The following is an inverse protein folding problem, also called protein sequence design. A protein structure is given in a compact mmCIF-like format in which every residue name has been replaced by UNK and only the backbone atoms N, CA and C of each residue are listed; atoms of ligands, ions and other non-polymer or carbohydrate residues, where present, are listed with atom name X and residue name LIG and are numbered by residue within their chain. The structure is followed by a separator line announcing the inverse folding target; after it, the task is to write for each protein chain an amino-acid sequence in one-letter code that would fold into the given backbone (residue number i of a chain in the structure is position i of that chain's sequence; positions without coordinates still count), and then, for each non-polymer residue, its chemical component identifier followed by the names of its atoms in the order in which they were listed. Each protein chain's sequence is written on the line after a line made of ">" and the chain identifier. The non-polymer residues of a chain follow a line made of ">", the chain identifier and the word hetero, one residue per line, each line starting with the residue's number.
data_IF_785835676086
#
_entry.id   IF_785835676086
#
_cell.length_a   1.000
_cell.length_b   1.000
_cell.length_c   1.000
_cell.angle_alpha   90.00
_cell.angle_beta   90.00
_cell.angle_gamma   90.00
#
_symmetry.space_group_name_H-M   'P 1'
#
loop_
_entity.id
_entity.type
_entity.pdbx_description
1 polymer ?
#
# COMPACT_ATOMS: atom_id res chain seq x y z
N UNK A 1 -13.49 -18.27 -17.65
CA UNK A 1 -13.74 -18.50 -19.30
C UNK A 1 -14.90 -18.10 -20.15
N UNK A 2 -16.03 -18.17 -19.26
CA UNK A 2 -17.25 -17.47 -20.21
C UNK A 2 -17.19 -15.86 -20.23
N UNK A 3 -16.79 -15.25 -19.35
CA UNK A 3 -16.89 -13.83 -19.52
C UNK A 3 -15.52 -13.24 -20.41
N UNK A 4 -14.68 -13.91 -20.35
CA UNK A 4 -13.57 -13.23 -21.48
C UNK A 4 -13.77 -13.80 -23.00
N UNK A 5 -14.95 -15.09 -23.25
CA UNK A 5 -15.00 -15.62 -24.81
C UNK A 5 -16.33 -14.74 -24.84
N UNK A 6 -17.34 -13.61 -23.80
CA UNK A 6 -18.06 -13.08 -24.19
C UNK A 6 -17.41 -11.82 -25.09
N UNK A 7 -16.93 -11.14 -24.42
CA UNK A 7 -15.99 -9.96 -24.53
C UNK A 7 -15.62 -9.82 -25.57
N UNK A 8 -14.71 -11.11 -26.19
CA UNK A 8 -13.78 -11.20 -27.15
C UNK A 8 -14.14 -10.69 -28.20
N UNK A 9 -15.28 -10.17 -29.07
CA UNK A 9 -15.41 -9.57 -30.26
C UNK A 9 -15.01 -7.59 -29.58
N UNK A 10 -15.38 -7.71 -28.45
CA UNK A 10 -15.29 -6.28 -28.44
C UNK A 10 -13.86 -6.08 -27.74
N UNK A 11 -12.96 -6.87 -27.26
CA UNK A 11 -11.57 -6.76 -27.07
C UNK A 11 -10.78 -6.57 -28.82
N UNK A 12 -11.28 -7.61 -29.33
CA UNK A 12 -10.96 -7.40 -31.16
C UNK A 12 -10.98 -6.42 -31.75
N UNK A 13 -12.30 -5.49 -31.49
CA UNK A 13 -12.91 -3.59 -31.98
C UNK A 13 -12.05 -2.63 -30.96
N UNK A 14 -12.13 -2.71 -29.85
CA UNK A 14 -11.53 -1.35 -29.02
C UNK A 14 -10.08 -1.88 -28.51
N UNK A 15 -9.77 -3.13 -28.91
CA UNK A 15 -8.61 -3.06 -28.36
C UNK A 15 -8.34 -2.48 -26.94
N UNK A 16 -8.89 -2.84 -25.91
CA UNK A 16 -8.21 -2.39 -24.40
C UNK A 16 -7.11 -2.84 -23.92
N UNK A 17 -6.41 -1.85 -23.15
CA UNK A 17 -5.58 -2.63 -21.91
C UNK A 17 -5.96 -3.74 -21.30
N UNK A 18 -5.20 -4.46 -20.69
CA UNK A 18 -5.57 -5.27 -19.70
C UNK A 18 -6.29 -4.69 -18.41
N UNK A 19 -5.73 -4.04 -18.00
CA UNK A 19 -6.35 -3.00 -16.66
C UNK A 19 -7.86 -2.97 -17.50
N UNK A 20 -8.01 -2.27 -18.16
CA UNK A 20 -9.38 -2.14 -18.53
C UNK A 20 -10.38 -3.18 -18.55
N UNK A 21 -9.86 -4.84 -19.73
CA UNK A 21 -10.50 -5.72 -19.47
C UNK A 21 -10.75 -6.01 -17.58
N UNK A 22 -9.49 -5.92 -16.57
CA UNK A 22 -9.96 -6.77 -15.49
C UNK A 22 -10.62 -5.61 -14.91
N UNK A 23 -10.73 -4.65 -15.38
CA UNK A 23 -12.26 -4.01 -14.31
C UNK A 23 -13.13 -4.35 -14.67
N UNK A 24 -13.71 -4.54 -16.21
CA UNK A 24 -14.97 -5.23 -16.74
C UNK A 24 -15.17 -6.38 -15.91
N UNK A 25 -13.94 -7.24 -16.02
CA UNK A 25 -14.20 -8.52 -15.40
C UNK A 25 -14.37 -8.38 -13.70
N UNK A 26 -13.88 -7.92 -13.27
CA UNK A 26 -14.32 -7.23 -11.78
C UNK A 26 -15.51 -6.73 -11.67
N UNK A 27 -16.45 -5.95 -12.42
CA UNK A 27 -17.70 -5.41 -11.81
C UNK A 27 -18.45 -6.24 -12.80
N UNK A 28 -18.38 -7.21 -13.39
CA UNK A 28 -19.25 -8.51 -14.23
C UNK A 28 -19.02 -9.15 -12.75
N UNK A 29 -18.08 -9.41 -11.97
CA UNK A 29 -18.21 -10.95 -11.30
C UNK A 29 -18.85 -10.25 -9.98
N UNK A 30 -18.61 -9.16 -9.81
CA UNK A 30 -19.44 -8.02 -8.32
C UNK A 30 -20.81 -8.47 -8.11
N UNK A 31 -21.38 -8.06 -9.54
CA UNK A 31 -22.55 -8.20 -10.49
C UNK A 31 -23.35 -9.81 -9.84
N UNK A 32 -22.26 -10.24 -10.81
CA UNK A 32 -22.80 -11.63 -10.31
C UNK A 32 -22.88 -12.59 -8.92
N UNK A 33 -22.40 -11.84 -8.09
CA UNK A 33 -21.78 -12.47 -6.83
C UNK A 33 -22.80 -11.90 -5.77
N UNK A 34 -23.31 -10.41 -6.60
CA UNK A 34 -24.62 -10.23 -5.18
C UNK A 34 -24.00 -9.24 -4.53
N UNK A 35 -23.02 -8.87 -4.39
CA UNK A 35 -21.94 -8.52 -3.00
C UNK A 35 -22.64 -7.39 -2.76
N UNK A 36 -22.54 -7.16 -1.42
CA UNK A 36 -23.47 -5.99 -0.43
C UNK A 36 -22.31 -4.81 -0.74
N UNK A 37 -21.39 -4.82 -0.22
CA UNK A 37 -20.42 -4.04 -0.57
C UNK A 37 -19.02 -4.24 -1.68
N UNK A 38 -19.15 -3.41 -2.83
CA UNK A 38 -17.54 -3.40 -3.29
C UNK A 38 -16.63 -1.95 -2.89
N UNK A 39 -15.34 -2.61 -2.89
CA UNK A 39 -14.23 -1.61 -2.17
C UNK A 39 -13.18 -1.58 -3.54
N UNK A 40 -13.57 -0.53 -4.42
CA UNK A 40 -12.90 -0.23 -5.61
C UNK A 40 -10.93 0.63 -5.11
N UNK A 41 -10.43 -0.07 -5.65
CA UNK A 41 -8.86 0.70 -5.49
C UNK A 41 -8.82 1.38 -7.19
N UNK A 42 -8.57 2.46 -7.42
CA UNK A 42 -7.71 2.78 -8.87
C UNK A 42 -7.00 2.16 -8.46
N UNK A 43 -6.13 2.01 -9.90
CA UNK A 43 -5.31 1.64 -10.55
C UNK A 43 -3.89 2.60 -11.36
N UNK A 44 -4.47 3.69 -11.44
CA UNK A 44 -3.68 4.94 -11.57
C UNK A 44 -3.93 6.28 -11.26
N UNK A 45 -3.70 7.17 -10.41
CA UNK A 45 -4.11 8.42 -10.29
C UNK A 45 -5.84 8.56 -10.01
N UNK A 46 -6.49 8.30 -11.00
CA UNK A 46 -8.09 8.70 -10.14
C UNK A 46 -8.87 9.43 -11.46
N UNK A 47 -8.84 10.54 -12.02
CA UNK A 47 -9.90 11.22 -12.86
C UNK A 47 -10.12 10.69 -14.36
N UNK A 48 -9.14 10.28 -15.06
CA UNK A 48 -9.29 9.07 -16.23
C UNK A 48 -8.77 7.54 -15.40
N UNK A 49 -8.49 6.86 -14.53
CA UNK A 49 -9.17 5.51 -14.14
C UNK A 49 -9.88 4.54 -14.82
N UNK A 50 -9.91 3.72 -15.07
CA UNK A 50 -10.80 2.89 -15.59
C UNK A 50 -11.84 2.34 -14.90
N UNK A 51 -11.47 2.25 -13.36
CA UNK A 51 -12.37 2.13 -12.48
C UNK A 51 -13.47 3.64 -11.98
N UNK A 52 -13.20 4.74 -12.78
CA UNK A 52 -13.72 6.09 -12.53
C UNK A 52 -15.07 5.92 -13.11
N UNK A 53 -15.68 5.11 -13.23
CA UNK A 53 -17.11 5.08 -14.21
C UNK A 53 -18.28 4.74 -13.51
N UNK A 54 -17.48 4.48 -12.06
CA UNK A 54 -18.52 4.65 -11.01
C UNK A 54 -19.13 5.52 -10.30
N UNK A 55 -20.50 5.61 -9.88
CA UNK A 55 -20.61 6.41 -8.54
C UNK A 55 -20.36 5.83 -7.34
N UNK A 56 -19.33 5.58 -6.38
CA UNK A 56 -19.41 5.62 -4.98
C UNK A 56 -20.25 6.10 -4.24
N UNK A 57 -20.65 5.28 -3.32
CA UNK A 57 -20.52 5.62 -1.76
C UNK A 57 -19.88 6.89 -1.14
N UNK A 58 -19.35 6.78 -0.89
CA UNK A 58 -17.77 7.27 -0.18
C UNK A 58 -16.73 6.99 -1.27
N UNK A 59 -15.61 8.20 -1.60
CA UNK A 59 -15.08 8.38 -2.39
C UNK A 59 -13.65 8.55 -0.52
N UNK A 60 -12.70 8.14 -1.44
CA UNK A 60 -11.06 8.08 -0.53
C UNK A 60 -10.27 8.02 -0.76
N UNK A 61 -9.40 9.65 -0.32
CA UNK A 61 -8.14 9.55 -0.99
C UNK A 61 -6.92 9.94 0.08
N UNK A 62 -6.22 8.38 0.19
CA UNK A 62 -5.28 8.18 1.42
C UNK A 62 -4.22 9.05 1.86
N UNK A 63 -3.43 9.25 0.68
CA UNK A 63 -2.48 10.39 0.60
C UNK A 63 -2.14 11.01 -0.39
N UNK A 64 -1.33 11.84 -0.48
CA UNK A 64 -0.63 12.37 -1.95
C UNK A 64 0.85 12.27 -1.50
N UNK A 65 2.08 11.65 -2.79
CA UNK A 65 2.96 11.34 -2.72
C UNK A 65 3.05 11.59 -4.51
N UNK A 66 4.71 11.62 -4.32
CA UNK A 66 5.57 11.57 -5.81
C UNK A 66 5.77 10.64 -6.18
N UNK A 67 4.59 9.69 -6.84
CA UNK A 67 4.60 8.36 -7.78
C UNK A 67 3.94 8.90 -9.12
N UNK A 68 4.49 8.68 -9.96
CA UNK A 68 3.98 8.31 -11.34
C UNK A 68 4.05 9.79 -11.99
N UNK A 69 4.94 10.38 -12.08
CA UNK A 69 5.11 11.66 -12.42
C UNK A 69 4.64 12.12 -13.79
N UNK A 70 5.36 11.47 -14.93
CA UNK A 70 5.31 11.01 -16.19
C UNK A 70 4.05 11.45 -16.50
N UNK A 71 2.96 11.20 -15.38
CA UNK A 71 1.88 10.61 -16.41
C UNK A 71 0.79 11.41 -15.35
N UNK A 72 1.02 11.58 -14.20
CA UNK A 72 0.36 12.62 -13.15
C UNK A 72 0.65 14.07 -12.81
N UNK A 73 2.25 14.57 -13.50
CA UNK A 73 2.53 15.18 -13.09
C UNK A 73 3.53 15.35 -12.20
N UNK A 74 4.47 16.61 -11.89
CA UNK A 74 5.60 16.97 -11.03
C UNK A 74 5.49 17.51 -10.22
N UNK A 75 4.29 17.48 -9.75
CA UNK A 75 3.88 18.54 -8.50
C UNK A 75 3.10 17.81 -7.64
N UNK A 76 2.34 18.15 -6.36
CA UNK A 76 1.98 17.23 -5.88
C UNK A 76 0.33 18.12 -6.16
N UNK A 77 0.31 19.21 -6.90
CA UNK A 77 -1.05 19.53 -6.47
C UNK A 77 -1.34 18.65 -7.70
N UNK A 78 -0.79 18.87 -9.00
CA UNK A 78 -1.24 17.99 -9.71
C UNK A 78 -1.84 16.60 -9.98
N UNK A 79 -1.01 16.27 -9.25
CA UNK A 79 -0.73 14.86 -8.50
C UNK A 79 -2.03 14.89 -7.79
N UNK A 80 -2.66 15.84 -6.71
CA UNK A 80 -4.22 16.02 -5.87
C UNK A 80 -4.97 16.15 -7.01
N UNK A 81 -4.48 17.20 -8.04
CA UNK A 81 -5.97 16.86 -9.46
C UNK A 81 -6.23 15.98 -10.16
N UNK A 82 -5.68 15.22 -9.91
CA UNK A 82 -6.12 13.85 -10.86
C UNK A 82 -6.70 12.94 -10.16
N UNK A 83 -6.02 12.89 -8.47
CA UNK A 83 -6.71 12.09 -7.69
C UNK A 83 -7.89 12.32 -7.09
N UNK A 84 -8.25 13.80 -7.10
CA UNK A 84 -9.61 14.32 -6.89
C UNK A 84 -10.55 14.21 -8.17
N UNK A 85 -10.37 13.80 -9.16
CA UNK A 85 -10.91 13.01 -10.22
C UNK A 85 -11.92 11.93 -10.09
N UNK A 86 -11.98 11.23 -8.42
CA UNK A 86 -12.43 10.68 -8.02
C UNK A 86 -13.51 11.12 -7.02
N UNK A 87 -13.81 12.47 -6.87
CA UNK A 87 -14.57 13.03 -5.94
C UNK A 87 -16.10 13.27 -7.18
N UNK A 88 -16.85 12.85 -6.46
CA UNK A 88 -18.55 12.58 -7.26
C UNK A 88 -19.47 13.85 -6.82
N UNK A 89 -20.30 14.37 -7.87
CA UNK A 89 -21.67 15.18 -7.27
C UNK A 89 -22.20 14.22 -6.33
N UNK A 90 -22.24 15.26 -5.03
CA UNK A 90 -23.15 15.12 -3.81
C UNK A 90 -22.93 13.56 -2.85
N UNK A 91 -21.41 13.46 -3.29
CA UNK A 91 -21.06 12.09 -2.53
C UNK A 91 -19.84 12.45 -2.05
N UNK A 92 -19.81 12.34 -1.01
CA UNK A 92 -18.81 12.58 0.52
C UNK A 92 -17.69 11.93 0.56
N UNK A 93 -16.41 13.19 0.05
CA UNK A 93 -15.10 12.46 -0.01
C UNK A 93 -14.24 12.16 1.55
N UNK A 94 -13.63 11.26 1.93
CA UNK A 94 -12.68 11.65 3.25
C UNK A 94 -11.52 11.80 2.14
N UNK A 95 -10.08 12.19 3.27
CA UNK A 95 -8.82 12.96 2.92
C UNK A 95 -8.23 12.31 4.11
N UNK A 96 -7.62 10.98 3.82
CA UNK A 96 -6.59 10.53 4.90
C UNK A 96 -5.11 11.41 5.82
N UNK A 97 -4.76 11.95 4.86
CA UNK A 97 -3.34 13.02 5.50
C UNK A 97 -3.87 14.33 4.57
N UNK A 98 -3.57 15.44 5.01
CA UNK A 98 -3.99 16.91 4.99
C UNK A 98 -2.52 17.05 4.37
N UNK A 99 -1.99 17.81 3.88
CA UNK A 99 -1.39 18.86 3.51
C UNK A 99 -1.84 20.61 2.98
N UNK A 100 -0.84 21.75 3.27
CA UNK A 100 -1.06 22.58 3.01
C UNK A 100 -0.62 22.97 1.47
N UNK A 101 -0.25 21.75 0.67
CA UNK A 101 -0.10 22.01 -1.08
C UNK A 101 -1.34 21.19 -1.53
N UNK A 102 -1.91 20.48 -1.15
CA UNK A 102 -3.07 19.92 -1.32
C UNK A 102 -4.46 20.00 -1.25
N UNK A 103 -4.38 20.35 -0.06
CA UNK A 103 -6.01 20.82 0.66
C UNK A 103 -7.04 21.62 -0.52
N UNK A 104 -6.19 22.62 -0.11
CA UNK A 104 -7.50 23.58 -1.54
C UNK A 104 -7.50 22.77 -2.71
N UNK A 105 -6.73 22.12 -3.26
CA UNK A 105 -6.94 21.36 -4.20
C UNK A 105 -8.26 20.46 -4.37
N UNK A 106 -8.13 19.71 -3.19
CA UNK A 106 -9.39 19.01 -2.65
C UNK A 106 -10.40 19.92 -2.48
N UNK A 107 -10.64 20.66 -1.57
CA UNK A 107 -11.49 21.62 -1.51
C UNK A 107 -12.05 22.16 -2.14
N UNK A 108 -11.59 22.98 -3.29
CA UNK A 108 -12.29 23.05 -4.76
C UNK A 108 -13.13 22.53 -5.42
N UNK A 109 -12.26 21.10 -6.14
CA UNK A 109 -12.76 19.92 -6.49
C UNK A 109 -14.26 19.67 -5.58
N UNK A 110 -14.13 19.31 -4.05
CA UNK A 110 -15.16 18.98 -3.41
C UNK A 110 -16.20 19.82 -3.68
N UNK A 111 -16.21 21.51 -3.22
CA UNK A 111 -17.18 22.41 -3.68
C UNK A 111 -17.78 22.34 -4.98
N UNK A 112 -17.04 22.47 -5.88
CA UNK A 112 -18.00 22.11 -7.35
C UNK A 112 -18.66 21.10 -7.54
N UNK A 113 -18.33 20.21 -6.55
CA UNK A 113 -19.19 18.74 -6.95
C UNK A 113 -20.43 18.63 -5.99
N UNK A 114 -20.23 20.05 -4.98
CA UNK A 114 -21.26 19.83 -3.95
C UNK A 114 -21.16 18.71 -2.52
N UNK A 115 -19.85 17.88 -3.06
CA UNK A 115 -19.26 16.72 -2.31
C UNK A 115 -18.38 17.63 -0.66
N UNK A 116 -19.77 16.76 0.36
CA UNK A 116 -19.43 16.92 1.59
C UNK A 116 -17.65 15.94 1.69
N UNK A 117 -16.70 17.26 2.42
CA UNK A 117 -15.20 16.46 2.97
C UNK A 117 -14.88 16.46 4.17
N UNK A 118 -14.44 15.68 4.31
CA UNK A 118 -13.42 15.75 5.90
C UNK A 118 -11.95 15.57 5.24
N UNK A 119 -11.00 15.90 6.44
CA UNK A 119 -9.96 15.43 6.57
C UNK A 119 -9.23 14.45 7.83
N UNK A 120 -9.47 13.23 7.59
CA UNK A 120 -9.23 12.23 8.48
C UNK A 120 -8.34 12.77 10.12
N UNK A 121 -6.94 12.84 9.55
CA UNK A 121 -6.13 13.34 10.24
C UNK A 121 -6.22 14.38 11.34
N UNK A 122 -7.08 15.76 10.65
CA UNK A 122 -7.46 16.86 11.65
C UNK A 122 -8.38 16.45 12.63
N UNK A 123 -9.46 15.47 12.11
CA UNK A 123 -10.15 14.60 13.17
C UNK A 123 -10.15 13.94 14.28
N UNK A 124 -9.20 12.94 13.48
CA UNK A 124 -8.59 11.49 14.90
C UNK A 124 -7.31 12.06 14.49
N UNK A 125 -6.59 11.27 15.26
CA UNK A 125 -5.01 10.48 15.65
C UNK A 125 -5.14 9.71 16.23
N UNK A 126 -3.79 9.05 16.41
CA UNK A 126 -2.99 7.52 17.28
C UNK A 126 -1.96 8.19 18.08
N UNK A 127 -2.34 7.65 19.09
CA UNK A 127 -1.11 7.98 20.20
C UNK A 127 -0.72 6.21 21.09
N UNK A 128 0.00 6.26 21.82
CA UNK A 128 0.42 5.08 22.98
C UNK A 128 0.95 3.82 21.89
N UNK A 129 0.93 3.99 20.84
CA UNK A 129 1.45 2.72 19.90
C UNK A 129 2.58 1.87 20.44
N UNK A 130 2.44 0.56 20.79
CA UNK A 130 3.65 -0.12 20.68
C UNK A 130 3.11 -1.71 20.03
N UNK A 131 4.74 -2.44 19.83
CA UNK A 131 4.37 -3.61 19.08
C UNK A 131 3.82 -4.74 20.60
N UNK A 132 2.91 -5.61 20.42
CA UNK A 132 2.75 -6.33 21.28
C UNK A 132 2.07 -8.09 20.59
N UNK A 133 3.09 -8.85 21.16
CA UNK A 133 2.34 -10.03 20.48
C UNK A 133 2.11 -10.14 19.17
N UNK A 134 3.11 -9.32 18.31
CA UNK A 134 2.57 -9.91 16.35
C UNK A 134 1.85 -8.51 16.06
N UNK A 135 1.15 -7.79 16.94
CA UNK A 135 0.19 -6.83 16.86
C UNK A 135 0.34 -4.88 17.02
N UNK A 136 0.41 -4.76 15.83
CA UNK A 136 0.53 -3.08 16.30
C UNK A 136 -0.70 -2.76 17.59
N UNK A 137 -0.50 -2.20 18.82
CA UNK A 137 -1.18 -1.77 19.32
C UNK A 137 -1.31 -0.11 19.82
N UNK A 138 -2.51 0.64 19.57
CA UNK A 138 -2.63 1.94 19.43
C UNK A 138 -4.19 2.36 20.17
N UNK A 139 -4.01 3.53 20.43
CA UNK A 139 -5.26 4.25 21.04
C UNK A 139 -5.55 5.32 19.81
N UNK A 140 -6.99 4.82 19.36
CA UNK A 140 -7.33 5.92 18.27
C UNK A 140 -7.78 6.86 19.33
N UNK A 141 -7.70 8.08 19.12
CA UNK A 141 -8.63 9.01 19.62
C UNK A 141 -9.63 9.79 18.37
N UNK A 142 -10.68 10.13 18.83
CA UNK A 142 -11.25 11.25 17.94
C UNK A 142 -11.70 12.83 18.87
N UNK A 143 -10.94 13.43 18.12
CA UNK A 143 -10.84 14.89 19.18
C UNK A 143 -12.07 15.85 19.10
N UNK A 144 -12.96 15.23 18.32
CA UNK A 144 -14.53 15.99 18.53
C UNK A 144 -15.48 15.28 19.49
N UNK A 145 -15.12 14.31 20.10
CA UNK A 145 -15.74 13.66 21.28
C UNK A 145 -15.32 13.42 22.28
N UNK A 146 -14.07 13.48 22.15
CA UNK A 146 -12.62 12.90 23.41
C UNK A 146 -12.80 11.36 23.85
N UNK A 147 -13.45 10.43 22.44
CA UNK A 147 -13.70 9.13 22.28
C UNK A 147 -12.39 8.43 21.92
N UNK A 148 -12.03 7.62 23.13
CA UNK A 148 -10.67 6.75 22.85
C UNK A 148 -10.88 5.36 22.65
N UNK A 149 -10.42 4.83 21.56
CA UNK A 149 -10.84 3.27 21.38
C UNK A 149 -9.04 2.61 21.32
N UNK A 150 -9.50 1.69 22.24
CA UNK A 150 -7.97 0.29 21.92
C UNK A 150 -8.09 -0.31 20.45
N UNK A 151 -7.11 -0.25 20.10
CA UNK A 151 -7.07 -1.03 18.55
C UNK A 151 -5.53 -2.04 18.85
N UNK A 152 -5.84 -2.88 18.18
CA UNK A 152 -4.86 -3.85 17.65
C UNK A 152 -5.22 -4.21 16.35
N UNK A 153 -3.76 -3.89 15.81
CA UNK A 153 -3.96 -4.63 14.37
C UNK A 153 -2.94 -5.75 14.27
N UNK A 154 -3.38 -6.68 13.06
CA UNK A 154 -2.75 -7.87 12.48
C UNK A 154 -1.55 -7.60 11.72
N UNK A 155 -1.94 -6.09 11.07
CA UNK A 155 -1.05 -5.27 10.36
C UNK A 155 0.55 -4.43 10.70
N UNK A 156 1.17 -4.92 11.89
CA UNK A 156 2.03 -4.60 12.59
C UNK A 156 3.11 -3.19 12.00
N UNK A 157 3.35 -3.04 10.43
CA UNK A 157 3.42 -1.80 10.07
C UNK A 157 3.78 -0.04 10.81
N UNK A 158 4.34 0.67 11.31
CA UNK A 158 3.81 2.03 11.76
C UNK A 158 3.08 2.49 11.16
N UNK A 159 3.11 2.54 9.46
CA UNK A 159 2.39 3.51 8.69
C UNK A 159 1.00 2.96 8.83
N UNK A 160 0.61 1.68 9.23
CA UNK A 160 -0.72 1.29 9.37
C UNK A 160 -1.35 2.74 10.72
N UNK A 161 -1.00 3.43 11.04
CA UNK A 161 -0.93 4.16 12.18
C UNK A 161 -2.59 5.31 11.60
N UNK A 162 -1.70 5.72 10.51
CA UNK A 162 -2.29 6.72 9.74
C UNK A 162 -3.59 6.09 8.67
N UNK A 163 -3.10 4.95 8.17
CA UNK A 163 -4.46 4.18 7.34
C UNK A 163 -5.95 3.63 8.59
N UNK A 164 -5.53 3.70 9.63
CA UNK A 164 -6.24 3.02 10.60
C UNK A 164 -7.08 4.71 10.82
N UNK A 165 -6.68 6.04 10.73
CA UNK A 165 -7.16 6.93 11.05
C UNK A 165 -8.01 7.22 9.93
N UNK A 166 -7.61 7.01 8.43
CA UNK A 166 -8.50 7.23 7.45
C UNK A 166 -9.50 6.04 7.65
N UNK A 167 -9.22 4.73 8.03
CA UNK A 167 -10.31 3.96 7.75
C UNK A 167 -11.39 3.83 9.16
N UNK A 168 -10.95 4.41 10.33
CA UNK A 168 -11.76 5.19 11.13
C UNK A 168 -13.05 6.19 11.02
N UNK A 169 -12.50 7.12 10.16
CA UNK A 169 -13.30 8.56 9.44
C UNK A 169 -14.16 7.86 8.32
N UNK A 170 -13.80 6.91 7.49
CA UNK A 170 -14.63 6.04 6.52
C UNK A 170 -15.68 5.93 7.27
N UNK A 171 -15.70 4.84 8.39
CA UNK A 171 -16.30 3.83 9.22
C UNK A 171 -17.58 4.36 9.87
N UNK A 172 -17.22 6.07 10.12
CA UNK A 172 -18.33 6.84 10.92
C UNK A 172 -19.36 7.05 10.48
N UNK A 173 -19.12 7.30 8.99
CA UNK A 173 -20.19 7.80 8.66
C UNK A 173 -20.60 6.65 7.14
N UNK A 174 -20.40 5.44 7.50
CA UNK A 174 -21.05 4.08 7.08
C UNK A 174 -22.89 4.07 7.53
N UNK A 175 -22.85 4.26 8.99
CA UNK A 175 -23.99 4.30 9.52
C UNK A 175 -25.03 5.27 8.96
N UNK A 176 -25.15 6.50 8.14
CA UNK A 176 -25.72 7.52 7.91
C UNK A 176 -26.28 6.95 6.20
N UNK A 177 -25.29 6.44 5.63
CA UNK A 177 -25.80 5.00 4.60
C UNK A 177 -26.51 4.22 4.97
N UNK A 178 -26.93 3.61 5.65
CA UNK A 178 -27.57 2.73 6.26
C UNK A 178 -26.69 1.51 6.47
N UNK A 179 -25.78 1.50 6.85
CA UNK A 179 -25.18 0.07 7.33
C UNK A 179 -24.83 0.06 8.77
N UNK A 180 -25.49 -1.09 9.46
CA UNK A 180 -25.54 -1.60 11.06
C UNK A 180 -23.72 -1.45 10.94
N UNK A 181 -23.47 -0.73 11.88
CA UNK A 181 -21.88 -1.22 12.67
C UNK A 181 -21.94 -1.59 14.13
N UNK A 182 -21.43 -2.72 14.63
CA UNK A 182 -20.99 -3.26 15.94
C UNK A 182 -19.87 -2.84 15.96
N UNK A 183 -19.85 -2.04 17.14
CA UNK A 183 -18.16 -1.74 17.50
C UNK A 183 -17.26 -2.71 17.98
N UNK A 184 -17.92 -4.15 18.33
CA UNK A 184 -17.04 -4.85 18.51
C UNK A 184 -16.65 -5.73 17.43
N UNK A 185 -17.48 -5.94 16.45
CA UNK A 185 -16.77 -6.47 15.14
C UNK A 185 -15.77 -5.42 14.30
N UNK A 186 -16.26 -4.58 14.42
CA UNK A 186 -15.28 -3.71 13.99
C UNK A 186 -13.63 -3.41 14.12
N UNK A 187 -13.85 -3.34 15.79
CA UNK A 187 -12.41 -4.05 16.49
C UNK A 187 -12.10 -5.66 16.16
N UNK A 188 -12.41 -6.44 16.16
CA UNK A 188 -12.30 -7.75 15.40
C UNK A 188 -12.19 -7.69 13.91
N UNK A 189 -12.17 -6.80 13.11
CA UNK A 189 -12.29 -7.00 12.01
C UNK A 189 -10.27 -5.93 11.94
N UNK A 190 -10.55 -5.04 12.31
CA UNK A 190 -8.86 -4.68 12.71
C UNK A 190 -7.82 -5.55 13.44
N UNK A 191 -8.32 -6.27 13.71
CA UNK A 191 -7.49 -7.03 14.64
C UNK A 191 -7.40 -8.62 13.64
N UNK A 192 -7.93 -8.90 12.36
CA UNK A 192 -7.98 -10.12 11.65
C UNK A 192 -7.88 -9.50 10.29
N UNK A 193 -7.26 -8.47 9.71
CA UNK A 193 -7.61 -7.83 8.38
C UNK A 193 -6.92 -8.89 7.55
N UNK A 194 -5.82 -9.32 7.86
CA UNK A 194 -4.74 -10.80 7.18
C UNK A 194 -5.84 -11.87 6.86
N UNK A 195 -6.39 -12.50 8.08
CA UNK A 195 -7.24 -12.88 7.86
C UNK A 195 -8.26 -13.35 7.36
N UNK A 196 -9.10 -12.55 7.27
CA UNK A 196 -10.61 -11.87 6.50
C UNK A 196 -10.02 -11.61 4.92
N UNK A 197 -8.91 -11.11 4.62
CA UNK A 197 -8.63 -10.43 3.21
C UNK A 197 -7.67 -11.19 2.16
N UNK A 198 -6.86 -11.88 3.61
CA UNK A 198 -5.53 -12.02 2.56
C UNK A 198 -4.59 -11.54 2.18
N UNK A 199 -4.36 -10.49 2.80
CA UNK A 199 -3.62 -9.28 2.38
C UNK A 199 -2.34 -9.82 2.49
N UNK A 200 -1.58 -9.33 2.33
CA UNK A 200 -0.06 -9.33 2.07
C UNK A 200 1.29 -8.74 1.60
N UNK A 201 2.36 -8.84 2.31
CA UNK A 201 3.86 -7.92 2.13
C UNK A 201 3.29 -6.43 2.93
N UNK A 202 2.45 -6.21 3.84
CA UNK A 202 2.99 -5.18 4.14
C UNK A 202 3.25 -5.12 5.90
N UNK A 203 4.75 -4.73 5.72
CA UNK A 203 5.51 -5.36 7.34
C UNK A 203 5.01 -6.58 8.07
N UNK A 204 4.97 -7.30 6.51
CA UNK A 204 4.52 -9.13 6.74
C UNK A 204 5.83 -10.04 7.45
N UNK A 205 5.13 -10.26 8.78
CA UNK A 205 6.46 -11.23 9.47
C UNK A 205 5.90 -12.47 9.24
N UNK A 206 6.75 -13.41 8.48
CA UNK A 206 6.74 -14.60 7.81
C UNK A 206 7.26 -15.74 8.84
N UNK A 207 8.72 -15.59 9.32
CA UNK A 207 9.77 -16.25 10.40
C UNK A 207 9.85 -15.16 11.50
N UNK A 208 10.39 -15.47 13.16
CA UNK A 208 10.83 -14.82 14.13
C UNK A 208 12.32 -15.39 14.04
N UNK A 209 13.11 -16.00 14.15
CA UNK A 209 14.58 -16.46 14.46
C UNK A 209 15.32 -17.06 13.19
N UNK A 210 16.34 -16.08 12.70
CA UNK A 210 15.43 -14.62 12.29
C UNK A 210 15.18 -14.51 12.33
N UNK A 211 14.44 -12.45 12.36
CA UNK A 211 12.90 -11.88 12.08
C UNK A 211 13.04 -11.53 10.81
N UNK A 212 12.09 -12.39 9.60
CA UNK A 212 12.01 -11.94 8.21
C UNK A 212 10.52 -11.73 8.26
N UNK A 213 10.79 -10.48 7.30
CA UNK A 213 9.60 -9.79 6.91
C UNK A 213 9.90 -9.19 5.45
N UNK A 214 8.10 -9.50 4.96
CA UNK A 214 8.20 -8.99 3.46
C UNK A 214 7.29 -7.65 3.84
N UNK A 215 8.18 -6.20 2.39
CA UNK A 215 7.27 -5.23 2.15
C UNK A 215 7.16 -4.74 1.30
N UNK A 216 5.88 -4.40 0.02
CA UNK A 216 5.99 -4.07 -0.82
C UNK A 216 6.48 -2.79 -1.28
N UNK A 217 6.73 -1.91 -0.73
CA UNK A 217 7.51 -0.78 -0.76
C UNK A 217 8.35 -0.72 -1.84
N UNK A 218 8.24 0.06 -2.67
CA UNK A 218 8.39 0.47 -4.30
C UNK A 218 9.05 1.52 -4.64
N UNK A 219 8.09 2.61 -4.18
CA UNK A 219 8.39 4.18 -4.56
C UNK A 219 9.14 4.66 -3.32
N UNK A 220 9.59 6.10 -3.60
CA UNK A 220 10.06 7.18 -2.74
C UNK A 220 10.07 6.89 -1.23
N UNK A 221 8.05 7.47 -1.69
CA UNK A 221 7.56 7.71 -0.10
C UNK A 221 7.16 5.88 1.06
N UNK A 222 6.52 5.13 -0.29
CA UNK A 222 6.95 4.06 0.52
C UNK A 222 7.92 3.42 0.88
N UNK A 223 9.37 4.12 0.79
CA UNK A 223 10.64 3.66 0.85
C UNK A 223 11.17 4.33 2.41
N UNK A 224 10.54 5.75 2.61
CA UNK A 224 10.47 6.37 3.69
C UNK A 224 9.76 6.19 4.71
N UNK A 225 8.99 5.21 4.50
CA UNK A 225 8.28 4.44 5.58
C UNK A 225 8.78 3.55 6.05
N UNK A 226 9.20 2.77 5.13
CA UNK A 226 10.05 1.57 5.10
C UNK A 226 10.90 1.79 5.89
N UNK A 227 11.85 2.80 5.70
CA UNK A 227 13.18 2.70 6.47
C UNK A 227 13.05 3.53 7.91
N UNK A 228 11.60 4.44 7.92
CA UNK A 228 11.46 5.11 9.30
C UNK A 228 10.77 3.28 10.27
N UNK A 229 10.39 2.20 9.43
CA UNK A 229 9.69 0.87 10.36
C UNK A 229 11.31 0.45 10.28
N UNK A 230 12.19 0.15 10.08
CA UNK A 230 13.73 -0.37 10.05
C UNK A 230 14.07 0.20 11.45
N UNK A 231 14.18 1.65 10.91
CA UNK A 231 14.78 2.35 12.50
C UNK A 231 13.97 2.32 14.00
N UNK A 232 12.62 2.19 13.90
CA UNK A 232 11.61 1.35 14.88
C UNK A 232 12.10 0.22 15.42
N UNK A 233 12.83 -0.31 14.55
CA UNK A 233 13.06 -2.24 14.87
C UNK A 233 13.98 -2.31 15.64
N UNK A 234 14.12 -3.31 16.64
CA UNK A 234 15.07 -3.98 17.19
C UNK A 234 15.73 -5.17 16.57
N UNK A 235 16.64 -5.21 16.35
CA UNK A 235 18.05 -6.12 15.54
C UNK A 235 19.19 -5.83 15.66
N UNK A 236 19.78 -6.67 15.47
CA UNK A 236 21.69 -6.51 15.75
C UNK A 236 21.37 -6.47 14.18
N UNK A 237 21.87 -7.56 13.18
CA UNK A 237 22.49 -7.11 11.86
C UNK A 237 21.30 -6.82 11.03
N UNK A 238 21.13 -6.07 9.95
CA UNK A 238 20.24 -5.85 8.87
C UNK A 238 21.02 -6.94 7.86
N UNK A 239 19.72 -7.28 6.63
CA UNK A 239 19.87 -7.91 5.74
C UNK A 239 18.71 -8.21 4.93
N UNK A 240 18.84 -7.45 3.26
CA UNK A 240 17.73 -6.63 2.26
C UNK A 240 18.15 -7.46 1.44
N UNK A 241 16.88 -8.24 1.36
CA UNK A 241 16.63 -9.00 0.04
C UNK A 241 15.70 -7.89 -0.91
N UNK A 242 16.39 -7.10 -1.98
CA UNK A 242 15.80 -5.92 -3.08
C UNK A 242 15.74 -6.45 -3.95
N UNK A 243 14.24 -6.42 -4.53
CA UNK A 243 14.23 -7.19 -6.16
C UNK A 243 13.40 -5.47 -6.83
N UNK A 244 13.28 -4.73 -7.94
CA UNK A 244 13.45 -3.51 -8.41
C UNK A 244 12.61 -4.02 -9.53
N UNK A 245 11.20 -3.06 -10.32
CA UNK A 245 10.89 -3.20 -11.54
C UNK A 245 11.44 -1.83 -12.47
N UNK A 246 11.95 -1.95 -13.82
CA UNK A 246 12.88 -0.97 -14.23
C UNK A 246 11.74 0.89 -14.54
N UNK A 247 10.97 0.74 -14.02
CA UNK A 247 10.29 2.19 -14.09
C UNK A 247 10.08 2.81 -13.43
N UNK A 248 11.05 2.66 -11.99
CA UNK A 248 10.90 3.33 -10.68
C UNK A 248 11.88 4.21 -11.52
N UNK A 249 11.80 4.99 -10.30
CA UNK A 249 13.39 6.24 -10.10
C UNK A 249 14.25 5.73 -9.12
N UNK A 250 15.09 4.83 -9.46
CA UNK A 250 15.68 3.60 -8.49
C UNK A 250 16.48 4.66 -7.75
N UNK A 251 17.83 5.44 -8.34
CA UNK A 251 18.51 6.18 -7.51
C UNK A 251 18.29 6.73 -6.86
N UNK A 252 16.65 7.51 -6.56
CA UNK A 252 15.59 8.29 -5.38
C UNK A 252 15.97 6.88 -3.81
N UNK A 253 15.44 6.13 -4.70
CA UNK A 253 14.96 4.24 -4.02
C UNK A 253 16.42 4.21 -3.45
N UNK A 254 17.52 3.64 -3.55
CA UNK A 254 18.61 3.52 -3.38
C UNK A 254 19.52 4.02 -2.79
N UNK A 255 19.10 5.58 -2.56
CA UNK A 255 19.83 7.20 -1.89
C UNK A 255 19.06 6.68 0.11
N UNK A 256 18.30 6.36 0.12
CA UNK A 256 17.28 6.27 1.20
C UNK A 256 17.52 5.10 1.98
N UNK A 257 18.17 3.99 1.06
CA UNK A 257 18.08 2.79 2.16
C UNK A 257 19.47 2.88 3.04
N UNK A 258 19.57 2.33 3.98
CA UNK A 258 20.78 2.24 5.17
C UNK A 258 22.03 1.42 4.65
N UNK A 259 23.07 2.02 4.48
CA UNK A 259 24.24 1.66 4.38
C UNK A 259 24.61 1.02 4.85
N UNK A 260 24.31 0.73 6.02
CA UNK A 260 25.03 -0.07 7.12
C UNK A 260 24.72 -1.67 6.80
N UNK A 261 23.45 -1.53 5.89
CA UNK A 261 23.16 -3.18 5.62
C UNK A 261 23.63 -4.16 4.87
N UNK A 262 23.77 -5.43 5.37
CA UNK A 262 23.63 -6.76 3.78
C UNK A 262 22.85 -6.53 2.30
N UNK A 263 23.28 -6.88 1.73
CA UNK A 263 22.89 -6.79 0.20
C UNK A 263 22.44 -8.03 -0.32
N UNK A 264 21.39 -8.07 -0.73
CA UNK A 264 21.34 -9.30 -1.16
C UNK A 264 20.26 -9.02 -2.46
N UNK A 265 21.19 -8.58 -3.51
CA UNK A 265 20.69 -7.82 -4.86
C UNK A 265 19.65 -9.33 -6.07
N UNK A 266 18.00 -8.99 -6.20
CA UNK A 266 17.50 -10.13 -6.85
C UNK A 266 16.71 -9.46 -8.17
N UNK A 267 15.82 -10.45 -8.64
CA UNK A 267 14.82 -10.23 -9.65
C UNK A 267 13.94 -11.24 -9.60
N UNK A 268 12.59 -10.66 -9.74
CA UNK A 268 11.14 -11.23 -9.99
C UNK A 268 11.08 -11.83 -11.44
N UNK A 269 10.87 -13.11 -11.70
CA UNK A 269 10.54 -14.03 -12.57
C UNK A 269 9.49 -13.22 -13.86
N UNK A 270 9.63 -11.95 -13.87
CA UNK A 270 8.27 -11.36 -15.09
C UNK A 270 9.76 -10.15 -15.79
N UNK A 271 9.23 -10.00 -17.03
CA UNK A 271 9.77 -8.80 -18.01
C UNK A 271 10.02 -7.71 -17.80
N UNK A 272 9.34 -7.07 -16.79
CA UNK A 272 9.94 -5.79 -15.89
C UNK A 272 10.60 -5.81 -15.27
N UNK A 273 10.97 -7.10 -14.39
CA UNK A 273 11.90 -7.08 -13.45
C UNK A 273 13.03 -6.21 -14.05
N UNK A 274 13.77 -5.96 -12.99
CA UNK A 274 15.24 -5.03 -13.59
C UNK A 274 16.21 -6.14 -13.42
N UNK A 275 17.35 -6.52 -14.12
CA UNK A 275 18.51 -7.56 -13.83
C UNK A 275 18.85 -7.40 -12.65
N UNK A 276 18.97 -8.55 -11.74
CA UNK A 276 19.67 -8.31 -10.63
C UNK A 276 21.52 -7.71 -10.65
N UNK A 277 22.07 -7.98 -11.37
CA UNK A 277 23.38 -7.49 -11.65
C UNK A 277 23.57 -5.97 -12.04
N UNK A 278 22.61 -5.14 -12.93
CA UNK A 278 22.23 -3.58 -13.28
C UNK A 278 21.89 -3.17 -11.69
N UNK A 279 20.76 -3.89 -11.21
CA UNK A 279 20.47 -3.36 -9.95
C UNK A 279 21.91 -2.80 -8.51
N UNK A 280 22.61 -4.51 -9.02
CA UNK A 280 23.84 -4.17 -7.79
C UNK A 280 24.44 -3.69 -8.48
N UNK A 281 24.81 -2.58 -10.11
CA UNK A 281 26.04 -1.78 -10.36
C UNK A 281 25.45 -0.36 -9.30
N UNK A 282 23.98 -0.16 -9.57
CA UNK A 282 23.75 1.01 -9.42
C UNK A 282 23.39 1.01 -7.85
N UNK A 283 23.59 -0.05 -6.97
CA UNK A 283 23.21 0.39 -5.66
C UNK A 283 24.34 0.57 -4.92
N UNK A 284 25.74 -0.41 -5.54
CA UNK A 284 27.11 -0.12 -5.81
C UNK A 284 27.52 1.95 -5.59
N UNK A 285 27.31 1.73 -6.53
CA UNK A 285 27.47 3.56 -6.84
C UNK A 285 26.42 4.30 -6.06
N UNK A 286 25.55 4.04 -5.51
CA UNK A 286 25.12 5.08 -3.81
C UNK A 286 25.84 4.06 -3.07
N UNK A 287 26.14 3.19 -2.52
CA UNK A 287 27.18 3.52 -1.36
C UNK A 287 26.88 2.00 -0.83
N UNK A 288 25.32 1.25 -1.84
CA UNK A 288 24.86 -0.05 -0.83
C UNK A 288 25.86 -1.00 -1.39
N UNK A 289 26.21 -2.25 -0.51
CA UNK A 289 27.03 -3.08 -1.17
C UNK A 289 26.36 -4.54 -0.62
N UNK A 290 26.79 -5.28 -1.66
CA UNK A 290 26.20 -6.95 -1.43
C UNK A 290 26.09 -7.56 -2.95
N UNK A 291 25.57 -8.83 -2.76
CA UNK A 291 25.76 -9.38 -3.83
C UNK A 291 24.53 -9.47 -4.83
N UNK A 292 24.50 -10.42 -6.54
CA UNK A 292 23.38 -10.36 -6.95
C UNK A 292 22.96 -12.08 -6.91
N UNK A 293 21.80 -12.18 -7.07
CA UNK A 293 21.25 -13.40 -7.34
C UNK A 293 19.74 -13.47 -8.57
N UNK A 294 19.93 -14.88 -9.30
CA UNK A 294 19.29 -14.86 -10.51
C UNK A 294 17.78 -15.19 -9.60
N UNK A 295 17.51 -14.94 -8.53
CA UNK A 295 15.95 -15.28 -7.99
C UNK A 295 16.04 -14.77 -6.62
N UNK A 296 14.52 -14.35 -6.53
CA UNK A 296 14.03 -13.97 -4.58
C UNK A 296 14.30 -15.25 -3.91
N UNK A 297 14.12 -16.28 -4.10
CA UNK A 297 14.55 -17.42 -2.94
C UNK A 297 15.93 -17.83 -2.31
N UNK A 298 16.79 -17.62 -3.29
CA UNK A 298 18.13 -17.95 -3.73
C UNK A 298 18.97 -16.72 -2.99
N UNK A 299 18.22 -15.68 -3.26
CA UNK A 299 18.77 -14.43 -2.76
C UNK A 299 18.03 -14.41 -1.05
N UNK A 300 17.15 -15.15 -1.12
CA UNK A 300 16.11 -14.98 0.59
C UNK A 300 16.97 -15.90 1.58
N UNK A 301 17.18 -17.11 1.02
CA UNK A 301 17.58 -18.46 1.41
C UNK A 301 19.49 -17.64 1.99
N UNK A 302 20.03 -17.09 0.71
CA UNK A 302 21.63 -16.79 1.43
C UNK A 302 21.32 -15.89 2.52
N UNK A 303 20.31 -15.03 2.47
CA UNK A 303 20.00 -13.64 3.62
C UNK A 303 20.15 -14.42 4.96
N UNK A 304 18.90 -15.34 4.98
CA UNK A 304 18.26 -16.28 6.22
C UNK A 304 20.33 -17.41 6.39
N UNK A 305 20.78 -17.81 5.60
CA UNK A 305 21.78 -18.95 6.42
C UNK A 305 22.73 -17.80 6.91
N UNK A 306 23.41 -16.68 6.46
CA UNK A 306 24.11 -15.44 7.19
C UNK A 306 23.72 -15.08 8.23
N UNK A 307 22.06 -14.90 8.47
CA UNK A 307 21.99 -13.96 9.70
C UNK A 307 21.83 -14.74 11.25
N UNK A 308 22.15 -14.02 11.97
CA UNK A 308 21.88 -14.59 13.54
C UNK A 308 20.50 -14.49 13.64
N UNK A 309 19.85 -15.27 15.36
CA UNK A 309 18.73 -15.42 15.41
C UNK A 309 18.33 -13.75 15.96
N UNK A 310 18.93 -13.03 16.11
CA UNK A 310 18.72 -11.66 16.54
C UNK A 310 18.55 -10.55 15.34
N UNK A 311 18.85 -11.13 14.02
CA UNK A 311 18.81 -10.22 12.88
C UNK A 311 17.48 -9.70 11.83
N UNK A 312 17.79 -8.64 11.30
CA UNK A 312 16.22 -8.68 10.09
C UNK A 312 16.74 -8.96 9.15
N UNK A 313 15.78 -10.15 8.63
CA UNK A 313 16.11 -9.88 6.86
C UNK A 313 14.96 -9.57 6.19
N UNK A 314 14.60 -8.89 5.73
CA UNK A 314 13.95 -7.48 4.96
C UNK A 314 13.73 -7.97 3.51
N UNK A 315 12.63 -8.44 2.92
CA UNK A 315 12.66 -8.84 1.32
C UNK A 315 11.68 -7.63 1.41
N UNK A 316 12.16 -6.59 0.01
CA UNK A 316 11.53 -5.60 -0.38
C UNK A 316 11.35 -4.90 -1.81
N UNK A 317 11.45 -4.22 -2.43
CA UNK A 317 11.48 -3.08 -3.65
C UNK A 317 10.01 -3.75 -4.15
N UNK A 318 9.36 -4.70 -4.66
CA UNK A 318 8.12 -4.25 -5.14
C UNK A 318 7.32 -6.32 -5.18
N UNK A 319 5.88 -5.22 -5.05
CA UNK A 319 4.99 -6.89 -5.48
C UNK A 319 5.65 -8.07 -5.59
N UNK A 320 6.09 -7.92 -7.14
CA UNK A 320 6.50 -9.06 -7.47
C UNK A 320 7.41 -9.82 -6.64
N UNK A 321 8.84 -9.04 -6.35
CA UNK A 321 9.05 -9.73 -5.43
C UNK A 321 9.00 -10.32 -4.22
N UNK A 322 8.13 -9.66 -3.66
CA UNK A 322 7.24 -10.17 -2.46
C UNK A 322 6.72 -11.01 -3.00
N UNK A 323 6.12 -11.33 -4.22
CA UNK A 323 4.87 -12.26 -4.09
C UNK A 323 5.64 -13.65 -4.67
N UNK A 324 7.03 -13.64 -5.30
CA UNK A 324 7.82 -15.27 -5.15
C UNK A 324 8.42 -15.39 -4.20
N UNK A 325 8.22 -15.04 -2.89
CA UNK A 325 8.84 -15.86 -2.13
C UNK A 325 8.02 -17.02 -1.22
N UNK A 326 9.09 -17.64 -0.82
CA UNK A 326 8.71 -19.24 -0.74
C UNK A 326 9.36 -19.65 0.51
N UNK A 327 8.82 -19.70 1.89
CA UNK A 327 9.50 -20.30 2.96
C UNK A 327 9.92 -21.66 2.71
N UNK A 328 10.97 -22.41 2.31
CA UNK A 328 11.46 -23.66 2.47
C UNK A 328 12.14 -24.18 3.74
N UNK A 329 11.29 -24.75 4.14
CA UNK A 329 12.61 -25.67 4.92
C UNK A 329 13.84 -24.57 6.16
N UNK A 330 12.59 -23.47 6.92
CA UNK A 330 12.76 -22.98 7.88
C UNK A 330 12.71 -23.23 9.69
#
# INVERSE_FOLDING_TARGET
>A
MSFTENIKPLIEEINPSFFEITVGMAFAYFVNQEVDIAIIETGLGGRLDSTNVITPIISVITNIGMDHMNLLGDTLQLIAAEKAGIIKKNVRVVIGESSPETDEVFLSVAEANNAPISFADKIRYTENWVHKNGYLVTDLIDKTNDVHVRCELDLPGYYQLKNLVTVAEVVCHLPALGFELQPDKMLYAFKHVKKLTGLHGRWEIIHQHPLVVLDVAHNEDGMKELVKQIELSDYHELHIVLGVVKDKEIEKILLLLPKTANYYFTQASIPRALPAELLMQKANASGLNGHSYNDVNTALQHAISKASKQDLVLVCGSVFTVGEVRLRGV
#
